data_IF_944742666762
#
_entry.id   IF_944742666762
#
_cell.length_a   1.000
_cell.length_b   1.000
_cell.length_c   1.000
_cell.angle_alpha   90.00
_cell.angle_beta   90.00
_cell.angle_gamma   90.00
#
_symmetry.space_group_name_H-M   'P 1'
#
loop_
_entity.id
_entity.type
_entity.pdbx_description
1 polymer ?
#
# COMPACT_ATOMS: atom_id res chain seq x y z
N UNK A 1 -1.02 -9.54 -38.66
CA UNK A 1 0.67 -9.69 -37.25
C UNK A 1 0.00 -9.12 -36.15
N UNK A 2 -0.69 -10.65 -35.23
CA UNK A 2 -0.85 -10.67 -34.04
C UNK A 2 0.24 -10.08 -33.33
N UNK A 3 0.40 -8.77 -32.90
CA UNK A 3 1.32 -8.33 -32.22
C UNK A 3 2.16 -9.41 -30.96
N UNK A 4 3.76 -9.73 -30.86
CA UNK A 4 4.05 -10.18 -29.82
C UNK A 4 3.98 -9.86 -28.37
N UNK A 5 3.33 -8.96 -28.21
CA UNK A 5 2.92 -7.89 -26.59
C UNK A 5 1.80 -8.69 -26.31
N UNK A 6 0.76 -8.82 -27.59
CA UNK A 6 -0.69 -9.93 -27.05
C UNK A 6 -0.49 -11.31 -26.36
N UNK A 7 0.72 -11.61 -27.03
CA UNK A 7 0.80 -13.32 -26.54
C UNK A 7 1.44 -13.31 -25.48
N UNK A 8 2.24 -12.62 -25.28
CA UNK A 8 2.45 -12.38 -23.75
C UNK A 8 2.21 -12.13 -22.61
N UNK A 9 1.18 -11.10 -22.86
CA UNK A 9 -0.05 -10.60 -21.88
C UNK A 9 -1.25 -11.76 -21.40
N UNK A 10 -1.58 -12.40 -22.25
CA UNK A 10 -2.74 -13.45 -22.16
C UNK A 10 -1.67 -15.12 -21.41
N UNK A 11 -0.70 -14.95 -21.50
CA UNK A 11 0.06 -16.14 -21.36
C UNK A 11 0.67 -15.81 -19.52
N UNK A 12 0.61 -14.27 -19.49
CA UNK A 12 1.21 -13.65 -17.98
C UNK A 12 -0.27 -13.89 -16.86
N UNK A 13 -1.55 -13.63 -17.48
CA UNK A 13 -2.91 -13.56 -17.19
C UNK A 13 -2.82 -14.89 -16.69
N UNK A 14 -3.36 -15.98 -17.72
CA UNK A 14 -3.43 -17.36 -17.38
C UNK A 14 -2.25 -17.66 -16.30
N UNK A 15 -1.21 -17.56 -16.26
CA UNK A 15 -0.44 -18.03 -15.30
C UNK A 15 -0.55 -17.17 -14.12
N UNK A 16 -0.87 -16.41 -13.84
CA UNK A 16 -1.36 -15.93 -12.81
C UNK A 16 -3.09 -16.83 -12.04
N UNK A 17 -3.85 -16.68 -12.83
CA UNK A 17 -5.14 -17.60 -12.41
C UNK A 17 -4.73 -18.82 -12.06
N UNK A 18 -3.51 -19.64 -12.73
CA UNK A 18 -3.17 -20.96 -12.61
C UNK A 18 -2.45 -21.19 -11.00
N UNK A 19 -1.63 -20.22 -10.81
CA UNK A 19 -1.44 -19.99 -9.72
C UNK A 19 -1.93 -19.42 -8.17
N UNK A 20 -2.78 -18.81 -8.30
CA UNK A 20 -4.26 -18.56 -7.43
C UNK A 20 -4.64 -19.04 -6.96
N UNK A 21 -4.95 -20.04 -8.05
CA UNK A 21 -6.18 -21.80 -8.31
C UNK A 21 -5.59 -22.20 -7.68
N UNK A 22 -4.31 -22.96 -7.62
CA UNK A 22 -3.36 -23.65 -7.08
C UNK A 22 -3.08 -23.19 -5.64
N UNK A 23 -3.22 -22.08 -5.25
CA UNK A 23 -2.77 -21.50 -3.99
C UNK A 23 -4.30 -22.22 -3.06
N UNK A 24 -5.53 -21.68 -3.48
CA UNK A 24 -6.70 -21.78 -3.58
C UNK A 24 -7.10 -23.35 -3.46
N UNK A 25 -6.71 -24.29 -4.05
CA UNK A 25 -7.02 -25.57 -3.91
C UNK A 25 -6.08 -26.51 -2.73
N UNK A 26 -4.88 -25.87 -2.16
CA UNK A 26 -3.90 -26.61 -1.53
C UNK A 26 -4.32 -25.57 -0.28
N UNK A 27 -4.81 -24.76 0.19
CA UNK A 27 -4.69 -24.22 1.33
C UNK A 27 -6.52 -23.81 2.19
N UNK A 28 -6.44 -23.71 3.19
CA UNK A 28 -7.38 -23.19 4.10
C UNK A 28 -7.53 -22.24 4.70
N UNK A 29 -6.41 -21.59 3.72
CA UNK A 29 -5.91 -19.77 4.45
C UNK A 29 -6.85 -18.93 3.45
N UNK A 30 -7.26 -17.42 4.10
CA UNK A 30 -7.88 -16.45 2.99
C UNK A 30 -6.19 -16.23 2.38
N UNK A 31 -5.97 -15.94 1.01
CA UNK A 31 -5.15 -15.27 0.31
C UNK A 31 -5.75 -13.72 0.40
N UNK A 32 -4.97 -13.02 0.05
CA UNK A 32 -4.31 -11.87 0.08
C UNK A 32 -3.16 -11.57 -1.30
N UNK A 33 -4.22 -11.18 -2.12
CA UNK A 33 -3.50 -11.06 -3.84
C UNK A 33 -2.67 -9.56 -3.46
N UNK A 34 -1.37 -9.84 -4.16
CA UNK A 34 -0.82 -8.15 -3.82
C UNK A 34 -0.32 -7.93 -5.41
N UNK A 35 -0.79 -6.98 -5.78
CA UNK A 35 -0.64 -6.34 -7.44
C UNK A 35 0.60 -5.28 -6.90
N UNK A 36 1.84 -5.56 -7.53
CA UNK A 36 2.58 -4.73 -7.60
C UNK A 36 3.71 -4.59 -9.15
N UNK A 37 3.18 -4.02 -10.20
CA UNK A 37 3.91 -3.79 -11.23
C UNK A 37 5.46 -3.37 -11.84
N UNK A 38 5.84 -2.63 -10.41
CA UNK A 38 7.23 -2.38 -10.17
C UNK A 38 8.25 -3.40 -10.15
N UNK A 39 7.15 -5.13 -9.48
CA UNK A 39 8.37 -6.11 -9.59
C UNK A 39 7.87 -7.26 -10.24
N UNK A 40 6.42 -7.05 -10.63
CA UNK A 40 5.92 -8.33 -11.44
C UNK A 40 5.32 -7.60 -12.80
N UNK A 41 4.55 -8.87 -13.42
CA UNK A 41 3.61 -8.08 -14.60
C UNK A 41 2.64 -7.40 -14.38
N UNK A 42 2.12 -7.24 -13.08
CA UNK A 42 0.71 -6.84 -12.89
C UNK A 42 -0.19 -7.78 -13.17
N UNK A 43 -1.80 -7.21 -12.27
CA UNK A 43 -2.48 -7.95 -12.88
C UNK A 43 -3.71 -7.02 -13.05
N UNK A 44 -4.60 -7.31 -14.12
CA UNK A 44 -5.35 -6.68 -15.29
C UNK A 44 -7.04 -6.89 -14.57
N UNK A 45 -7.59 -6.02 -14.67
CA UNK A 45 -9.15 -5.92 -14.07
C UNK A 45 -9.71 -7.16 -14.62
N UNK A 46 -9.37 -7.71 -15.88
CA UNK A 46 -10.03 -9.13 -16.00
C UNK A 46 -9.56 -10.23 -15.19
N UNK A 47 -8.08 -10.36 -14.66
CA UNK A 47 -7.45 -11.32 -14.15
C UNK A 47 -7.85 -11.39 -12.58
N UNK A 48 -8.32 -10.00 -12.23
CA UNK A 48 -8.85 -9.82 -10.74
C UNK A 48 -10.30 -10.18 -10.57
N UNK A 49 -11.06 -10.17 -11.29
CA UNK A 49 -12.65 -10.78 -11.80
C UNK A 49 -12.54 -12.09 -11.92
N UNK A 50 -11.88 -12.55 -12.24
CA UNK A 50 -11.70 -14.18 -12.14
C UNK A 50 -10.97 -14.77 -10.93
N UNK A 51 -10.22 -13.95 -10.44
CA UNK A 51 -9.71 -14.29 -8.91
C UNK A 51 -10.37 -14.58 -8.15
N UNK A 52 -11.41 -13.13 -8.10
CA UNK A 52 -12.27 -13.04 -7.05
C UNK A 52 -13.52 -13.78 -6.97
N UNK A 53 -13.35 -14.95 -8.37
CA UNK A 53 -14.16 -16.85 -8.12
C UNK A 53 -13.36 -17.79 -6.97
N UNK A 54 -12.89 -17.34 -6.79
CA UNK A 54 -12.60 -18.21 -5.84
C UNK A 54 -12.72 -17.88 -4.76
N UNK A 55 -12.47 -18.67 -3.71
CA UNK A 55 -13.63 -18.76 -2.42
C UNK A 55 -12.50 -18.09 -1.33
N UNK A 56 -11.08 -18.90 -1.62
CA UNK A 56 -10.28 -18.49 -0.74
C UNK A 56 -9.60 -16.96 -0.62
N UNK A 57 -9.81 -16.50 -1.46
CA UNK A 57 -9.44 -14.96 -2.67
C UNK A 57 -10.06 -13.97 -1.77
N UNK A 58 -9.87 -13.15 -1.08
CA UNK A 58 -10.54 -12.56 -0.15
C UNK A 58 -10.30 -10.87 -0.17
N UNK A 59 -8.59 -10.69 -0.33
CA UNK A 59 -8.05 -9.53 -0.45
C UNK A 59 -7.41 -9.70 -1.38
N UNK A 60 -7.50 -7.92 -2.28
CA UNK A 60 -6.17 -7.49 -3.11
C UNK A 60 -5.52 -6.65 -2.70
N UNK A 61 -4.05 -6.10 -2.20
CA UNK A 61 -3.38 -5.02 -2.10
C UNK A 61 -2.97 -4.50 -3.78
N UNK A 62 -3.36 -3.14 -3.96
CA UNK A 62 -2.69 -2.70 -4.98
C UNK A 62 -1.46 -1.90 -4.27
N UNK A 63 -0.43 -1.78 -4.99
CA UNK A 63 0.48 -0.69 -5.22
C UNK A 63 1.01 -0.47 -6.66
N UNK A 64 0.03 -0.42 -7.52
CA UNK A 64 0.17 0.47 -8.65
C UNK A 64 0.51 1.55 -8.81
N UNK A 65 0.24 2.29 -7.99
CA UNK A 65 0.32 4.09 -8.15
C UNK A 65 -0.50 4.62 -8.80
N UNK A 66 -1.59 3.69 -9.33
CA UNK A 66 -2.73 4.10 -10.66
C UNK A 66 -4.57 3.84 -9.95
N UNK A 67 -4.58 5.12 -9.56
CA UNK A 67 -6.12 4.85 -8.80
C UNK A 67 -6.59 3.80 -9.75
N UNK A 68 -6.93 4.37 -11.32
CA UNK A 68 -8.02 3.58 -11.54
C UNK A 68 -7.88 2.39 -11.62
N UNK A 69 -6.61 1.76 -11.60
CA UNK A 69 -6.45 0.44 -11.50
C UNK A 69 -7.18 -0.18 -10.06
N UNK A 70 -7.05 0.50 -8.98
CA UNK A 70 -7.51 0.44 -7.90
C UNK A 70 -8.86 0.17 -8.07
N UNK A 71 -9.34 1.25 -8.52
CA UNK A 71 -10.73 1.79 -8.82
C UNK A 71 -11.61 0.25 -9.26
N UNK A 72 -11.11 0.36 -10.34
CA UNK A 72 -11.34 -1.24 -11.13
C UNK A 72 -11.50 -2.64 -10.10
N UNK A 73 -10.49 -2.91 -8.96
CA UNK A 73 -10.76 -3.77 -8.35
C UNK A 73 -12.00 -3.62 -7.23
N UNK A 74 -12.23 -2.26 -6.86
CA UNK A 74 -13.27 -2.10 -5.86
C UNK A 74 -14.26 -2.07 -6.74
N UNK A 75 -14.49 -2.16 -7.67
CA UNK A 75 -16.14 -2.45 -8.46
C UNK A 75 -16.09 -3.95 -8.99
N UNK A 76 -15.16 -4.39 -9.31
CA UNK A 76 -14.99 -6.14 -9.03
C UNK A 76 -15.41 -6.50 -8.17
N UNK A 77 -14.66 -6.27 -6.61
CA UNK A 77 -15.02 -6.84 -5.54
C UNK A 77 -16.80 -6.42 -5.15
N UNK A 78 -17.26 -5.71 -5.40
CA UNK A 78 -18.58 -5.11 -4.89
C UNK A 78 -19.74 -5.64 -5.61
N UNK A 79 -18.84 -6.17 -7.04
CA UNK A 79 -19.72 -7.40 -7.97
C UNK A 79 -19.98 -8.98 -7.79
N UNK A 80 -18.32 -9.31 -6.92
CA UNK A 80 -18.58 -10.87 -6.09
C UNK A 80 -19.74 -11.19 -5.25
N UNK A 81 -19.83 -12.10 -5.60
CA UNK A 81 -20.77 -13.23 -5.05
C UNK A 81 -20.54 -13.09 -3.20
N UNK A 82 -19.10 -12.91 -2.80
CA UNK A 82 -18.69 -13.00 -1.57
C UNK A 82 -18.15 -11.85 -1.21
N UNK A 83 -17.74 -11.45 -0.14
CA UNK A 83 -17.32 -10.39 0.35
C UNK A 83 -15.83 -10.25 0.48
N UNK A 84 -15.54 -9.66 -1.13
CA UNK A 84 -13.94 -9.38 -1.55
C UNK A 84 -13.43 -7.67 -0.67
N UNK A 85 -12.74 -7.80 -0.61
CA UNK A 85 -12.13 -5.90 -0.35
C UNK A 85 -10.66 -5.53 -0.93
N UNK A 86 -10.47 -4.33 -0.90
CA UNK A 86 -9.36 -4.15 -1.45
C UNK A 86 -8.77 -3.05 -0.83
N UNK A 87 -7.15 -3.10 -0.59
CA UNK A 87 -6.08 -2.54 0.38
C UNK A 87 -5.60 -1.64 -0.11
N UNK A 88 -5.33 -0.30 0.17
CA UNK A 88 -4.15 0.63 -0.74
C UNK A 88 -3.07 0.04 -0.41
N UNK A 89 -2.01 0.01 -1.18
CA UNK A 89 -0.26 -0.22 -0.70
C UNK A 89 0.85 0.91 -1.48
N UNK A 90 -0.15 2.25 -1.60
CA UNK A 90 0.45 2.77 -1.86
C UNK A 90 -0.08 4.21 -1.17
N UNK A 91 1.29 4.91 -0.52
CA UNK A 91 0.67 6.01 0.19
C UNK A 91 -0.06 7.15 0.19
N UNK A 92 1.04 7.65 -1.22
CA UNK A 92 -0.07 8.91 -1.92
C UNK A 92 -1.00 8.69 -2.13
N UNK A 93 -2.04 6.99 -2.46
CA UNK A 93 -2.96 6.92 -3.11
C UNK A 93 -4.26 7.40 -2.14
N UNK A 94 -3.58 6.88 -0.47
CA UNK A 94 -4.22 6.92 0.63
C UNK A 94 -5.35 7.69 0.66
N UNK A 95 -6.13 8.73 0.50
CA UNK A 95 -7.21 9.72 0.46
C UNK A 95 -8.10 8.88 -0.50
N UNK A 96 -7.80 9.03 -1.82
CA UNK A 96 -8.33 8.63 -3.10
C UNK A 96 -8.71 7.63 -3.02
N UNK A 97 -8.00 6.43 -2.42
CA UNK A 97 -8.48 5.10 -2.02
C UNK A 97 -9.63 4.39 -1.36
N UNK A 98 -9.60 5.30 -0.17
CA UNK A 98 -10.76 5.22 0.64
C UNK A 98 -11.80 6.10 0.66
N UNK A 99 -11.50 7.42 -0.68
CA UNK A 99 -12.73 7.89 -0.66
C UNK A 99 -13.67 7.20 -2.05
N UNK A 100 -12.89 6.37 -2.96
CA UNK A 100 -13.22 5.47 -3.80
C UNK A 100 -13.90 3.65 -3.01
N UNK A 101 -13.85 3.60 -1.91
CA UNK A 101 -13.68 2.02 -1.50
C UNK A 101 -13.01 1.06 -0.90
N UNK A 102 -11.46 1.55 -1.06
CA UNK A 102 -10.74 0.84 -0.41
C UNK A 102 -11.21 1.16 1.25
N UNK A 103 -10.73 -0.22 1.64
CA UNK A 103 -11.26 -0.08 3.43
C UNK A 103 -10.30 -0.54 4.12
N UNK A 104 -9.44 -0.41 4.08
CA UNK A 104 -7.87 -0.37 4.69
C UNK A 104 -6.90 -0.01 3.75
N UNK A 105 -5.53 -0.10 4.22
CA UNK A 105 -3.90 0.48 3.46
C UNK A 105 -3.06 -0.63 4.51
N UNK A 106 -2.41 -0.70 3.60
CA UNK A 106 -0.80 -1.64 4.63
C UNK A 106 0.23 -0.34 4.12
N UNK A 107 0.48 0.51 4.94
CA UNK A 107 1.76 1.46 4.98
C UNK A 107 2.99 1.34 5.35
N UNK A 108 3.63 2.51 4.91
CA UNK A 108 5.26 2.69 5.54
C UNK A 108 4.75 3.67 6.36
N UNK A 109 4.11 4.96 6.27
CA UNK A 109 3.44 5.62 6.91
C UNK A 109 3.29 5.65 8.44
N UNK A 110 2.44 4.40 8.51
CA UNK A 110 2.23 3.66 9.69
C UNK A 110 3.16 3.38 10.94
N UNK A 111 4.12 3.27 10.39
CA UNK A 111 5.14 2.95 11.24
C UNK A 111 5.84 4.18 11.69
N UNK A 112 5.94 5.46 11.24
CA UNK A 112 6.14 6.32 11.60
C UNK A 112 5.39 7.25 12.51
N UNK A 113 3.75 7.35 12.59
CA UNK A 113 2.54 7.89 12.74
C UNK A 113 1.57 7.11 12.87
N UNK A 114 1.81 5.91 13.59
CA UNK A 114 0.52 5.12 14.11
C UNK A 114 -0.73 5.44 14.68
N UNK A 115 -0.70 6.69 16.04
CA UNK A 115 -2.07 7.21 15.74
C UNK A 115 -2.66 7.90 14.95
N UNK A 116 -1.95 8.85 14.09
CA UNK A 116 -2.16 10.23 13.19
C UNK A 116 -3.06 8.82 11.80
N UNK A 117 -2.35 8.00 11.90
CA UNK A 117 -2.83 6.98 10.79
C UNK A 117 -4.12 5.83 10.99
N UNK A 118 -4.13 5.56 12.29
CA UNK A 118 -6.00 5.17 13.01
C UNK A 118 -6.70 6.35 12.96
N UNK A 119 -6.30 7.43 13.48
CA UNK A 119 -7.34 8.62 13.22
C UNK A 119 -7.80 9.06 11.96
N UNK A 120 -6.74 8.58 10.55
CA UNK A 120 -7.04 8.74 9.59
C UNK A 120 -8.13 7.84 9.08
N UNK A 121 -7.87 6.04 9.63
CA UNK A 121 -8.55 5.13 8.76
C UNK A 121 -9.99 5.38 9.90
N UNK A 122 -10.02 5.75 11.03
CA UNK A 122 -10.72 6.10 12.07
C UNK A 122 -12.51 7.36 11.22
N UNK A 123 -11.56 8.42 10.54
CA UNK A 123 -12.07 9.51 10.00
C UNK A 123 -12.91 9.10 8.56
N UNK A 124 -12.42 8.35 8.06
CA UNK A 124 -12.54 7.54 6.61
C UNK A 124 -13.63 6.79 7.00
N UNK A 125 -13.63 5.55 7.46
CA UNK A 125 -14.32 4.30 7.34
C UNK A 125 -15.27 4.49 8.61
N UNK A 126 -15.43 4.78 9.82
CA UNK A 126 -16.50 4.42 10.96
C UNK A 126 -16.68 5.59 11.06
N UNK A 127 -16.24 6.99 10.69
CA UNK A 127 -17.02 8.16 11.41
C UNK A 127 -17.40 8.69 9.87
N UNK A 128 -17.15 8.48 8.46
CA UNK A 128 -17.51 8.86 6.85
C UNK A 128 -17.19 10.39 7.01
N UNK A 129 -16.08 10.88 7.73
CA UNK A 129 -15.93 11.92 7.98
C UNK A 129 -14.56 12.70 6.35
N UNK A 130 -15.51 12.83 5.45
CA UNK A 130 -14.50 12.50 4.38
C UNK A 130 -13.18 13.78 4.53
N UNK A 131 -14.05 15.08 5.17
CA UNK A 131 -13.35 16.10 5.36
C UNK A 131 -12.01 16.37 6.33
N UNK A 132 -12.67 15.69 7.71
CA UNK A 132 -11.43 15.36 8.63
C UNK A 132 -10.47 14.20 8.53
N UNK A 133 -10.89 13.44 7.60
CA UNK A 133 -9.58 12.56 6.28
C UNK A 133 -8.39 13.59 5.81
N UNK A 134 -9.08 14.64 5.01
CA UNK A 134 -8.53 15.16 4.38
C UNK A 134 -7.42 16.02 5.27
N UNK A 135 -8.18 16.43 6.28
CA UNK A 135 -7.04 17.67 6.98
C UNK A 135 -6.40 16.55 7.69
N UNK A 136 -6.17 15.43 8.32
CA UNK A 136 -5.61 14.06 8.66
C UNK A 136 -4.74 13.86 7.73
N UNK A 137 -4.77 13.38 6.26
CA UNK A 137 -4.18 13.40 5.21
C UNK A 137 -3.28 14.21 5.11
N UNK A 138 -3.35 15.42 4.86
CA UNK A 138 -2.70 16.75 4.72
C UNK A 138 -1.53 16.92 5.74
N UNK A 139 -1.49 16.24 7.03
CA UNK A 139 -0.86 16.19 8.39
C UNK A 139 -0.17 14.97 7.94
N UNK A 140 -0.59 13.60 7.69
CA UNK A 140 0.54 12.24 7.01
C UNK A 140 1.58 12.59 6.08
N UNK A 141 0.91 13.44 5.11
CA UNK A 141 1.83 13.65 3.59
C UNK A 141 3.06 14.37 3.94
N UNK A 142 4.19 14.98 4.82
CA UNK A 142 4.95 15.22 4.69
C UNK A 142 6.28 14.04 4.76
N UNK A 143 5.24 12.53 5.66
CA UNK A 143 6.07 11.74 6.02
C UNK A 143 5.89 10.46 4.61
N UNK A 144 4.42 10.75 4.32
CA UNK A 144 4.08 9.97 2.89
C UNK A 144 4.58 10.28 1.73
N UNK A 145 5.28 11.80 1.61
CA UNK A 145 6.07 12.28 0.73
C UNK A 145 7.71 11.95 0.62
N UNK A 146 7.76 11.50 2.24
CA UNK A 146 9.64 10.82 2.54
C UNK A 146 9.26 9.72 1.94
N UNK A 147 8.26 8.67 2.37
CA UNK A 147 8.46 7.40 2.34
C UNK A 147 8.39 7.18 1.13
N UNK A 148 7.75 7.79 -0.10
CA UNK A 148 7.42 7.41 -1.36
C UNK A 148 8.43 7.84 -2.36
N UNK A 149 9.15 8.92 -2.27
CA UNK A 149 10.01 9.72 -2.26
C UNK A 149 11.71 9.54 -2.70
N UNK A 150 11.86 9.26 -1.13
CA UNK A 150 13.02 9.20 -0.86
C UNK A 150 13.86 7.81 -1.50
N UNK A 151 15.16 7.88 -2.19
CA UNK A 151 15.74 6.89 -2.70
C UNK A 151 16.07 5.81 -1.95
N UNK A 152 15.88 5.91 -0.80
CA UNK A 152 15.92 4.58 0.41
C UNK A 152 15.32 4.54 1.44
N UNK A 153 13.60 4.44 1.11
CA UNK A 153 12.43 4.64 1.94
C UNK A 153 12.84 3.38 3.57
N UNK A 154 12.97 2.22 3.32
CA UNK A 154 13.40 1.52 4.58
C UNK A 154 14.26 2.24 5.04
N UNK A 155 15.65 2.49 4.95
CA UNK A 155 16.68 3.40 5.50
C UNK A 155 16.11 4.21 6.37
N UNK A 156 15.23 5.36 5.69
CA UNK A 156 14.35 6.60 6.02
C UNK A 156 13.86 6.22 7.54
N UNK A 157 12.87 5.02 6.94
CA UNK A 157 11.93 4.82 7.99
C UNK A 157 12.67 4.48 8.98
N UNK A 158 13.35 3.12 9.08
CA UNK A 158 14.48 3.31 10.39
C UNK A 158 15.19 4.05 11.26
N UNK A 159 15.47 5.10 10.46
CA UNK A 159 16.20 5.85 10.91
C UNK A 159 15.36 7.18 11.88
N UNK A 160 14.31 7.24 10.84
CA UNK A 160 13.31 8.09 11.87
C UNK A 160 13.32 7.43 13.44
N UNK A 161 12.49 5.79 13.28
CA UNK A 161 12.24 5.17 14.09
C UNK A 161 13.69 4.92 15.22
N UNK A 162 14.41 4.88 15.10
CA UNK A 162 15.45 4.69 15.99
C UNK A 162 15.94 6.62 16.65
N UNK A 163 15.56 7.74 16.13
CA UNK A 163 16.50 9.22 16.09
C UNK A 163 14.95 9.77 17.51
N UNK A 164 13.51 9.27 16.47
CA UNK A 164 12.64 9.85 17.13
C UNK A 164 12.14 9.12 18.38
N UNK A 165 11.90 7.62 18.25
CA UNK A 165 11.11 6.81 18.68
C UNK A 165 11.89 6.11 20.13
N UNK A 166 13.66 5.94 19.74
CA UNK A 166 14.43 5.53 20.39
C UNK A 166 14.63 3.64 20.21
N UNK A 167 14.80 2.98 19.31
CA UNK A 167 14.65 2.03 18.95
C UNK A 167 16.01 1.68 18.01
N UNK A 168 16.82 0.79 19.08
CA UNK A 168 18.07 0.04 19.29
C UNK A 168 18.26 -0.23 17.06
N UNK A 169 17.42 -0.77 16.71
CA UNK A 169 17.59 -1.67 15.62
C UNK A 169 17.40 -0.50 14.31
N UNK A 170 18.20 0.16 13.60
CA UNK A 170 17.96 0.85 12.81
C UNK A 170 18.73 0.64 11.49
N UNK A 171 19.36 -0.79 11.77
CA UNK A 171 20.28 -1.28 10.63
C UNK A 171 19.05 -1.77 9.61
N UNK A 172 19.60 -1.63 8.19
CA UNK A 172 19.10 -2.71 7.55
C UNK A 172 20.09 -3.56 6.90
N UNK A 173 19.67 -5.19 6.82
CA UNK A 173 20.58 -6.33 6.24
C UNK A 173 21.15 -6.00 4.79
N UNK A 174 22.42 -6.44 4.82
CA UNK A 174 23.29 -6.10 3.81
C UNK A 174 22.77 -7.24 2.42
N UNK A 175 22.24 -6.39 1.38
CA UNK A 175 23.17 -5.49 0.45
C UNK A 175 23.20 -4.08 0.78
N UNK A 176 21.76 -3.87 1.07
CA UNK A 176 21.70 -2.69 1.83
C UNK A 176 22.72 -1.83 2.50
N UNK A 177 22.82 -0.44 2.11
CA UNK A 177 23.63 0.43 2.51
C UNK A 177 22.85 1.53 3.58
N UNK A 178 23.51 2.16 5.26
CA UNK A 178 22.67 3.21 5.75
C UNK A 178 22.36 4.62 5.12
N UNK A 179 22.11 5.32 5.59
CA UNK A 179 21.72 6.94 5.17
C UNK A 179 22.97 7.65 5.32
N UNK A 180 23.64 8.33 4.55
CA UNK A 180 24.41 9.53 4.90
C UNK A 180 23.69 10.68 5.66
N UNK A 181 25.08 11.34 6.34
CA UNK A 181 24.64 12.49 7.17
C UNK A 181 23.75 13.22 6.46
N UNK A 182 24.21 13.67 4.90
CA UNK A 182 23.20 14.59 4.38
C UNK A 182 21.54 13.96 4.42
N UNK A 183 22.39 12.76 4.15
CA UNK A 183 20.37 11.95 3.59
C UNK A 183 19.48 11.82 4.90
N UNK A 184 20.32 12.17 6.04
CA UNK A 184 19.58 11.82 7.38
C UNK A 184 19.50 13.21 7.53
N UNK A 185 19.92 14.35 7.42
CA UNK A 185 19.32 16.03 7.48
C UNK A 185 18.17 15.95 6.43
N UNK A 186 17.98 15.57 5.05
CA UNK A 186 17.04 15.36 3.78
C UNK A 186 16.04 14.47 4.49
N UNK A 187 16.09 13.64 5.28
CA UNK A 187 14.98 12.45 6.33
C UNK A 187 13.74 13.52 6.88
N UNK A 188 14.66 14.01 7.93
CA UNK A 188 14.28 14.76 8.44
C UNK A 188 13.54 16.45 8.21
N UNK A 189 14.20 17.22 7.09
CA UNK A 189 13.56 17.59 6.26
C UNK A 189 12.24 17.69 5.70
N UNK A 190 12.34 16.29 5.17
CA UNK A 190 11.13 16.00 4.43
C UNK A 190 10.14 15.81 4.82
N UNK A 191 10.07 14.87 6.00
CA UNK A 191 8.81 14.18 6.62
C UNK A 191 8.51 15.26 7.90
N UNK A 192 9.40 16.18 8.44
CA UNK A 192 8.77 17.16 9.06
C UNK A 192 8.47 16.18 10.41
N UNK A 193 8.97 15.57 10.46
CA UNK A 193 8.78 14.46 12.03
C UNK A 193 9.05 15.52 13.42
N UNK A 194 9.79 16.00 13.19
CA UNK A 194 10.28 17.02 14.55
C UNK A 194 9.07 17.57 14.68
N UNK A 195 8.02 18.31 13.60
CA UNK A 195 6.99 18.90 14.26
C UNK A 195 5.79 18.28 14.47
N UNK A 196 5.23 16.89 14.19
CA UNK A 196 4.60 16.27 13.76
C UNK A 196 4.84 14.92 14.95
N UNK A 197 6.22 14.37 15.80
CA UNK A 197 5.82 13.79 16.82
C UNK A 197 5.26 14.16 18.12
N UNK A 198 5.54 15.70 18.17
CA UNK A 198 4.71 16.35 19.28
C UNK A 198 3.66 16.39 19.08
N UNK A 199 2.74 16.04 18.05
CA UNK A 199 1.28 16.15 18.16
C UNK A 199 0.89 14.82 17.92
N UNK A 200 1.74 13.56 17.54
CA UNK A 200 1.40 12.35 17.98
C UNK A 200 1.83 11.55 19.54
N UNK A 201 2.27 12.23 19.82
CA UNK A 201 2.58 11.93 21.76
C UNK A 201 1.25 11.86 22.20
N UNK A 202 0.28 12.82 21.99
CA UNK A 202 -0.96 13.24 22.68
C UNK A 202 -1.66 12.03 22.23
#
# INVERSE_FOLDING_TARGET
>A
EMSASLVGSEMCIRDSIDHYTYLNDHSDLDIMVYNNPNVTSGITRETMKELYKLPHVKIVKDASMVIDVMTDYIFEAEQAEEDKAVLCGCDYLLYSAYATGAIGWISMTANILPKLSADFHKAMIVDKDYQKGLEIYKQLYPVVNMTERFPKPTQAVKYILQEVYGFEEGICRRPRRGISDEEKKLVLEWSEIERLSKTNKN
#
